data_IF_182571718576
#
_entry.id   IF_182571718576
#
_cell.length_a   1.000
_cell.length_b   1.000
_cell.length_c   1.000
_cell.angle_alpha   90.00
_cell.angle_beta   90.00
_cell.angle_gamma   90.00
#
_symmetry.space_group_name_H-M   'P 1'
#
loop_
_entity.id
_entity.type
_entity.pdbx_description
1 polymer ?
#
# COMPACT_ATOMS: atom_id res chain seq x y z
N UNK A 1 -8.06 51.65 25.72
CA UNK A 1 -7.41 50.35 26.06
C UNK A 1 -7.11 49.88 24.63
N UNK A 2 -5.95 49.37 24.40
CA UNK A 2 -5.79 48.61 23.18
C UNK A 2 -5.72 49.24 21.67
N UNK A 3 -4.59 49.95 21.03
CA UNK A 3 -3.90 49.13 20.29
C UNK A 3 -4.06 48.64 19.13
N UNK A 4 -3.88 49.67 17.89
CA UNK A 4 -2.66 50.04 16.81
C UNK A 4 -3.49 48.71 15.14
N UNK A 5 -2.44 49.14 14.33
CA UNK A 5 -3.07 49.30 13.40
C UNK A 5 -2.40 48.19 12.24
N UNK A 6 -3.33 48.01 10.94
CA UNK A 6 -2.44 47.27 10.13
C UNK A 6 -3.23 47.75 8.78
N UNK A 7 -2.43 48.64 7.93
CA UNK A 7 -1.91 48.44 6.74
C UNK A 7 -2.29 47.34 5.36
N UNK A 8 -2.73 47.69 4.45
CA UNK A 8 -2.44 48.32 2.88
C UNK A 8 -2.12 47.20 2.47
N UNK A 9 -2.48 47.05 1.45
CA UNK A 9 -2.38 46.71 -0.33
C UNK A 9 -3.33 45.08 -0.35
N UNK A 10 -4.14 45.15 -1.41
CA UNK A 10 -4.12 45.11 -2.62
C UNK A 10 -3.45 43.95 -3.58
N UNK A 11 -4.59 43.26 -3.89
CA UNK A 11 -4.30 42.45 -5.23
C UNK A 11 -5.38 41.49 -5.59
N UNK A 12 -6.25 41.72 -6.08
CA UNK A 12 -6.40 41.13 -7.97
C UNK A 12 -7.29 39.93 -7.70
N UNK A 13 -8.26 40.46 -8.28
CA UNK A 13 -9.32 38.56 -8.32
C UNK A 13 -9.19 38.86 -9.92
N UNK A 14 -8.87 37.30 -10.26
CA UNK A 14 -9.28 36.73 -11.77
C UNK A 14 -8.34 35.85 -12.99
N UNK A 15 -8.28 34.79 -12.66
CA UNK A 15 -7.93 34.33 -14.51
C UNK A 15 -6.40 33.96 -14.57
N UNK A 16 -6.69 32.35 -14.08
CA UNK A 16 -5.55 31.66 -14.38
C UNK A 16 -6.13 30.53 -14.10
N UNK A 17 -6.18 29.36 -14.90
CA UNK A 17 -6.91 27.63 -14.43
C UNK A 17 -6.37 27.21 -13.49
N UNK A 18 -6.93 26.60 -12.57
CA UNK A 18 -6.79 25.69 -11.13
C UNK A 18 -6.59 24.32 -12.20
N UNK A 19 -5.76 23.89 -13.04
CA UNK A 19 -5.45 22.61 -13.75
C UNK A 19 -5.77 21.88 -11.80
N UNK A 20 -6.70 20.62 -11.93
CA UNK A 20 -6.81 19.64 -10.60
C UNK A 20 -5.44 19.51 -10.15
N UNK A 21 -4.61 20.22 -9.43
CA UNK A 21 -3.78 19.02 -8.64
C UNK A 21 -4.19 17.75 -8.88
N UNK A 22 -3.56 16.77 -9.58
CA UNK A 22 -3.51 15.02 -9.26
C UNK A 22 -3.38 15.20 -7.62
N UNK A 23 -4.25 14.75 -7.06
CA UNK A 23 -4.30 14.12 -5.26
C UNK A 23 -3.13 13.22 -5.40
N UNK A 24 -2.03 13.00 -5.60
CA UNK A 24 -0.83 12.27 -5.40
C UNK A 24 -1.08 11.47 -4.04
N UNK A 25 -2.64 10.53 -4.05
CA UNK A 25 -2.29 9.60 -2.62
C UNK A 25 -1.41 8.81 -2.87
N UNK A 26 -0.46 7.73 -2.25
CA UNK A 26 0.01 6.92 -2.44
C UNK A 26 -1.10 5.56 -3.59
N UNK A 27 -0.74 5.72 -4.36
CA UNK A 27 -0.75 4.57 -5.01
C UNK A 27 -0.67 3.31 -4.91
N UNK A 28 -1.81 2.45 -3.72
CA UNK A 28 -1.60 1.03 -3.59
C UNK A 28 -1.17 0.68 -4.84
N UNK A 29 -0.17 -0.76 -4.39
CA UNK A 29 0.03 -1.53 -5.70
C UNK A 29 -1.25 -2.30 -5.96
N UNK A 30 -1.32 -2.89 -7.07
CA UNK A 30 -2.63 -3.37 -7.87
C UNK A 30 -2.28 -4.64 -7.18
N UNK A 31 -3.05 -5.53 -7.49
CA UNK A 31 -3.59 -6.70 -7.54
C UNK A 31 -2.47 -7.65 -8.32
N UNK A 32 -2.88 -7.15 -9.63
CA UNK A 32 -1.91 -7.63 -10.85
C UNK A 32 -0.29 -7.38 -10.79
N UNK A 33 -0.11 -6.25 -10.11
CA UNK A 33 1.66 -5.80 -9.90
C UNK A 33 1.91 -6.91 -9.39
N UNK A 34 1.94 -7.05 -8.44
CA UNK A 34 2.11 -7.90 -7.21
C UNK A 34 2.28 -9.51 -7.51
N UNK A 35 1.24 -10.45 -8.17
CA UNK A 35 1.23 -11.93 -8.72
C UNK A 35 2.75 -12.36 -9.31
N UNK A 36 3.34 -11.41 -10.54
CA UNK A 36 4.40 -12.10 -11.15
C UNK A 36 5.83 -12.05 -10.20
N UNK A 37 5.76 -11.59 -8.97
CA UNK A 37 6.73 -11.49 -7.73
C UNK A 37 6.18 -12.21 -7.09
N UNK A 38 4.93 -13.05 -6.65
CA UNK A 38 4.97 -14.73 -6.00
C UNK A 38 5.27 -15.63 -6.24
N UNK A 39 6.33 -15.67 -6.23
CA UNK A 39 7.30 -16.96 -6.52
C UNK A 39 7.31 -17.95 -4.94
N UNK A 40 8.07 -19.55 -5.29
CA UNK A 40 8.02 -19.96 -4.70
C UNK A 40 9.28 -20.08 -3.50
N UNK A 41 10.20 -19.34 -4.26
CA UNK A 41 11.52 -18.73 -3.62
C UNK A 41 11.24 -17.16 -2.88
N UNK A 42 10.20 -16.52 -3.34
CA UNK A 42 10.53 -15.32 -2.33
C UNK A 42 10.26 -15.32 -0.60
N UNK A 43 11.29 -14.66 -0.26
CA UNK A 43 11.33 -14.66 1.36
C UNK A 43 11.03 -13.49 2.07
N UNK A 44 10.63 -13.22 3.48
CA UNK A 44 10.12 -11.94 3.74
C UNK A 44 11.10 -11.01 3.26
N UNK A 45 12.34 -10.63 3.66
CA UNK A 45 13.47 -9.67 2.80
C UNK A 45 13.34 -9.49 1.48
N UNK A 46 12.76 -10.40 0.72
CA UNK A 46 12.57 -10.41 -1.01
C UNK A 46 11.30 -9.31 -1.15
N UNK A 47 10.20 -9.88 -0.41
CA UNK A 47 8.93 -9.11 -0.13
C UNK A 47 8.95 -8.01 -0.43
N UNK A 48 10.20 -7.61 1.26
CA UNK A 48 9.83 -5.89 1.42
C UNK A 48 10.84 -5.60 0.62
N UNK A 49 11.58 -6.12 -0.10
CA UNK A 49 12.80 -4.95 -1.20
C UNK A 49 11.73 -5.32 -2.09
N UNK A 50 11.20 -6.37 -2.70
CA UNK A 50 10.12 -6.03 -3.55
C UNK A 50 8.87 -4.93 -3.68
N UNK A 51 8.22 -5.19 -2.76
CA UNK A 51 6.69 -4.52 -2.40
C UNK A 51 6.84 -3.42 -1.66
N UNK A 52 7.74 -3.36 -0.80
CA UNK A 52 8.40 -2.43 0.35
C UNK A 52 7.61 -3.14 1.63
N UNK A 53 7.39 -2.37 2.95
CA UNK A 53 7.32 -2.84 4.45
C UNK A 53 5.86 -3.32 4.18
N UNK A 54 5.37 -4.07 4.52
CA UNK A 54 3.84 -4.46 5.01
C UNK A 54 3.39 -3.48 6.01
N UNK A 55 1.84 -3.18 5.36
CA UNK A 55 1.12 -2.22 6.20
C UNK A 55 0.59 -3.45 7.50
N UNK A 56 0.94 -5.03 7.70
CA UNK A 56 1.09 -5.26 9.20
C UNK A 56 1.21 -6.46 8.96
N UNK A 57 2.36 -6.72 10.16
CA UNK A 57 2.80 -8.29 10.02
C UNK A 57 2.20 -8.94 11.49
N UNK A 58 1.65 -9.87 10.97
CA UNK A 58 1.46 -10.75 12.20
C UNK A 58 1.46 -12.16 12.46
N UNK A 59 0.77 -13.32 13.19
CA UNK A 59 1.36 -13.83 13.64
C UNK A 59 2.49 -14.73 14.74
N UNK A 60 2.27 -15.96 15.41
CA UNK A 60 3.18 -16.33 16.46
C UNK A 60 3.67 -17.82 15.61
N UNK A 61 4.94 -17.04 15.13
CA UNK A 61 5.70 -18.34 14.53
C UNK A 61 5.44 -18.35 13.32
N UNK A 62 4.57 -18.13 12.48
CA UNK A 62 4.48 -17.78 11.39
C UNK A 62 4.39 -16.46 11.22
N UNK A 63 5.42 -15.69 10.31
CA UNK A 63 5.42 -14.35 9.68
C UNK A 63 4.14 -14.21 8.70
N UNK A 64 2.95 -13.59 8.69
CA UNK A 64 2.11 -12.95 7.85
C UNK A 64 1.69 -11.68 7.94
N UNK A 65 2.86 -11.25 6.19
CA UNK A 65 2.89 -10.07 5.79
C UNK A 65 1.57 -9.61 5.20
N UNK A 66 0.98 -8.52 5.78
CA UNK A 66 -0.46 -8.18 4.97
C UNK A 66 0.22 -6.74 4.27
N UNK A 67 -0.89 -6.77 2.58
CA UNK A 67 -0.01 -5.34 1.87
C UNK A 67 -1.99 -5.07 1.79
N UNK A 68 -1.88 -3.91 1.69
CA UNK A 68 -3.28 -3.20 1.57
C UNK A 68 -2.68 -3.24 0.21
N UNK A 69 -4.05 -3.18 -1.29
CA UNK A 69 -4.05 -3.50 -2.47
C UNK A 69 -5.14 -2.73 -2.55
N UNK A 70 -5.29 -2.30 -4.47
CA UNK A 70 -6.56 -1.68 -4.62
C UNK A 70 -7.67 -2.15 -4.07
N UNK A 71 -8.61 -0.98 -4.41
CA UNK A 71 -9.98 -1.66 -4.11
C UNK A 71 -10.39 -2.21 -2.69
N UNK A 72 -9.78 -2.23 -1.85
CA UNK A 72 -10.00 -2.38 -0.34
C UNK A 72 -9.20 -4.14 -0.18
N UNK A 73 -8.75 -4.77 -1.20
CA UNK A 73 -8.43 -5.69 -1.06
C UNK A 73 -6.52 -5.96 -0.28
N UNK A 74 -6.58 -7.56 -0.07
CA UNK A 74 -5.22 -7.14 0.97
C UNK A 74 -4.86 -8.60 0.47
N UNK A 75 -3.18 -8.23 0.60
CA UNK A 75 -2.43 -9.86 0.41
C UNK A 75 -1.69 -10.10 1.13
N UNK A 76 -2.22 -11.19 1.80
CA UNK A 76 -1.79 -11.98 2.77
C UNK A 76 -0.58 -12.91 2.43
N UNK A 77 1.04 -12.75 3.11
CA UNK A 77 2.16 -13.88 2.60
C UNK A 77 2.36 -14.32 3.88
N UNK A 78 2.41 -15.58 3.93
CA UNK A 78 2.68 -15.80 5.28
C UNK A 78 4.09 -17.39 4.82
N UNK A 79 5.15 -16.80 5.66
CA UNK A 79 6.21 -17.54 5.71
C UNK A 79 6.99 -18.18 7.56
N UNK A 80 7.13 -19.28 7.29
CA UNK A 80 7.53 -19.97 8.35
C UNK A 80 8.93 -18.98 8.93
N UNK A 81 9.25 -18.12 9.55
CA UNK A 81 10.15 -17.39 9.85
C UNK A 81 11.03 -16.89 8.74
N UNK A 82 12.26 -16.41 8.39
CA UNK A 82 12.52 -16.00 7.66
C UNK A 82 12.91 -16.96 6.11
N UNK A 83 12.42 -18.41 6.21
CA UNK A 83 12.24 -18.85 5.08
C UNK A 83 11.28 -18.63 3.61
N UNK A 84 11.58 -19.16 2.88
CA UNK A 84 10.78 -18.60 1.98
C UNK A 84 9.04 -19.09 1.82
N UNK A 85 8.00 -18.35 1.20
CA UNK A 85 6.82 -18.29 1.24
C UNK A 85 6.25 -20.08 1.34
N UNK A 86 5.21 -20.04 2.03
CA UNK A 86 4.13 -21.10 2.16
C UNK A 86 2.92 -20.61 0.97
N UNK A 87 2.47 -19.76 1.83
CA UNK A 87 1.35 -19.36 0.51
C UNK A 87 1.18 -17.98 0.45
N UNK A 88 0.16 -17.70 -0.38
CA UNK A 88 -0.12 -16.34 -0.45
C UNK A 88 -1.77 -16.82 -0.76
N UNK A 89 -2.36 -15.45 -0.22
CA UNK A 89 -4.02 -15.38 -0.11
C UNK A 89 -4.56 -13.84 -0.86
N UNK A 90 -5.55 -13.60 -1.20
CA UNK A 90 -6.21 -12.65 -1.84
C UNK A 90 -7.91 -12.74 -0.59
N UNK A 91 -7.41 -11.41 0.29
CA UNK A 91 -8.53 -10.74 1.02
C UNK A 91 -9.83 -10.19 0.31
N UNK A 92 -10.96 -10.46 -0.66
CA UNK A 92 -11.43 -9.99 -1.41
C UNK A 92 -12.11 -8.86 -0.24
N UNK A 93 -12.80 -7.81 -0.63
CA UNK A 93 -13.84 -6.59 0.64
C UNK A 93 -14.98 -7.09 0.84
N UNK A 94 -15.44 -8.64 0.50
CA UNK A 94 -16.50 -9.34 0.71
C UNK A 94 -16.38 -10.43 1.92
N UNK A 95 -14.85 -10.31 2.23
CA UNK A 95 -14.24 -11.08 3.62
C UNK A 95 -14.33 -12.48 2.72
N UNK A 96 -14.12 -12.52 1.39
CA UNK A 96 -13.57 -13.86 0.63
C UNK A 96 -12.11 -14.18 0.45
N UNK A 97 -11.46 -15.15 1.00
CA UNK A 97 -10.19 -15.62 1.07
C UNK A 97 -9.79 -16.31 -0.27
N UNK A 98 -8.80 -16.25 -1.36
CA UNK A 98 -8.71 -16.70 -2.68
C UNK A 98 -7.25 -17.21 -2.16
N UNK A 99 -6.69 -18.49 -2.48
CA UNK A 99 -5.58 -18.81 -2.60
C UNK A 99 -4.97 -18.61 -4.02
N UNK A 100 -3.89 -17.27 -4.03
CA UNK A 100 -2.81 -17.28 -5.18
C UNK A 100 -1.56 -18.18 -5.50
N UNK A 101 -2.10 -19.08 -6.67
CA UNK A 101 -0.78 -20.11 -6.72
C UNK A 101 0.57 -19.43 -6.87
N UNK A 102 1.85 -20.15 -6.26
CA UNK A 102 2.75 -19.59 -6.08
C UNK A 102 3.70 -20.30 -7.73
N UNK A 103 4.30 -19.15 -8.41
CA UNK A 103 5.11 -19.37 -8.87
C UNK A 103 6.32 -19.86 -8.99
N UNK A 104 6.88 -21.05 -9.86
CA UNK A 104 8.61 -21.75 -9.29
C UNK A 104 9.36 -20.84 -10.71
#
# INVERSE_FOLDING_TARGET
MHRLPLSLAAALVLLGASEPVPHLEPELPTVEAMLPELTRSLTPSGAEQVFGPPDEITGSGLLIYVYQVEYEHQIYLGFPGYAPITYAKLLKPSGELVEIPLRD
#
